data_IF_564942478107
#
_entry.id   IF_564942478107
#
_cell.length_a   1.000
_cell.length_b   1.000
_cell.length_c   1.000
_cell.angle_alpha   90.00
_cell.angle_beta   90.00
_cell.angle_gamma   90.00
#
_symmetry.space_group_name_H-M   'P 1'
#
loop_
_entity.id
_entity.type
_entity.pdbx_description
1 polymer ?
#
# COMPACT_ATOMS: atom_id res chain seq x y z
N UNK A 1 -8.09 2.64 20.49
CA UNK A 1 -8.21 2.96 19.24
C UNK A 1 -9.43 3.39 19.00
N UNK A 2 -9.12 4.62 18.45
CA UNK A 2 -10.14 5.77 17.75
C UNK A 2 -11.37 5.11 16.63
N UNK A 3 -12.37 5.41 15.96
CA UNK A 3 -13.14 5.03 14.78
C UNK A 3 -12.57 4.84 13.91
N UNK A 4 -11.38 6.44 13.52
CA UNK A 4 -10.62 6.24 12.34
C UNK A 4 -9.23 5.89 12.38
N UNK A 5 -8.97 5.08 13.47
CA UNK A 5 -7.54 3.98 12.94
C UNK A 5 -8.08 2.65 12.98
N UNK A 6 -9.11 2.61 13.16
CA UNK A 6 -9.58 1.25 12.61
C UNK A 6 -10.15 1.03 11.22
N UNK A 7 -10.72 2.34 11.11
CA UNK A 7 -10.78 2.09 9.49
C UNK A 7 -9.64 2.16 8.62
N UNK A 8 -8.96 3.02 8.97
CA UNK A 8 -7.38 3.28 8.18
C UNK A 8 -7.17 2.04 8.38
N UNK A 9 -6.67 1.19 9.40
CA UNK A 9 -6.35 0.19 9.18
C UNK A 9 -6.84 -1.20 8.73
N UNK A 10 -8.44 -1.42 8.64
CA UNK A 10 -8.79 -1.80 8.10
C UNK A 10 -9.10 -1.58 6.25
N UNK A 11 -9.23 -0.19 6.13
CA UNK A 11 -8.65 0.13 4.63
C UNK A 11 -7.09 -0.35 3.98
N UNK A 12 -6.46 -0.49 4.72
CA UNK A 12 -4.60 -0.67 4.54
C UNK A 12 -4.48 -2.33 4.55
N UNK A 13 -5.63 -3.02 5.02
CA UNK A 13 -5.33 -4.28 5.15
C UNK A 13 -5.68 -4.86 4.26
N UNK A 14 -7.33 -4.58 3.64
CA UNK A 14 -7.87 -4.66 2.55
C UNK A 14 -6.95 -4.07 1.23
N UNK A 15 -6.26 -3.25 1.09
CA UNK A 15 -5.39 -2.92 -0.37
C UNK A 15 -4.65 -3.95 -0.45
N UNK A 16 -3.65 -3.81 1.09
CA UNK A 16 -2.15 -4.69 1.15
C UNK A 16 -2.80 -6.37 0.13
N UNK A 17 -3.92 -6.92 0.74
CA UNK A 17 -4.80 -7.96 0.20
C UNK A 17 -4.50 -7.85 -1.13
N UNK A 18 -5.76 -7.16 -1.80
CA UNK A 18 -5.81 -6.73 -3.10
C UNK A 18 -4.68 -6.96 -3.76
N UNK A 19 -3.84 -5.85 -3.55
CA UNK A 19 -1.93 -5.57 -4.57
C UNK A 19 -1.98 -7.32 -4.40
N UNK A 20 -1.64 -8.05 -3.13
CA UNK A 20 -1.14 -9.67 -3.51
C UNK A 20 -1.62 -10.33 -4.18
N UNK A 21 -3.26 -10.18 -4.07
CA UNK A 21 -4.11 -11.44 -5.52
C UNK A 21 -3.52 -10.53 -6.57
N UNK A 22 -3.95 -9.08 -7.11
CA UNK A 22 -3.27 -8.85 -8.01
C UNK A 22 -2.07 -9.29 -8.72
N UNK A 23 -1.01 -9.06 -7.79
CA UNK A 23 -0.01 -9.63 -8.14
C UNK A 23 0.45 -11.13 -8.66
N UNK A 24 -0.25 -11.78 -7.90
CA UNK A 24 -0.53 -13.17 -8.20
C UNK A 24 -1.22 -13.58 -9.33
N UNK A 25 -2.60 -12.46 -9.68
CA UNK A 25 -3.02 -13.09 -11.11
C UNK A 25 -2.10 -12.34 -12.20
N UNK A 26 -1.15 -11.35 -12.48
CA UNK A 26 -0.38 -11.36 -12.84
C UNK A 26 0.71 -12.10 -13.27
N UNK A 27 1.55 -12.62 -12.31
CA UNK A 27 2.58 -13.42 -12.25
C UNK A 27 1.73 -14.99 -12.57
N UNK A 28 0.84 -15.48 -12.53
CA UNK A 28 0.12 -16.33 -13.16
C UNK A 28 -0.20 -16.60 -14.70
N UNK A 29 -0.87 -15.48 -14.98
CA UNK A 29 -1.10 -14.59 -16.52
C UNK A 29 0.65 -14.90 -17.15
N UNK A 30 1.46 -14.55 -16.56
CA UNK A 30 3.03 -14.62 -17.30
C UNK A 30 3.36 -16.28 -17.10
N UNK A 31 2.64 -17.02 -16.06
CA UNK A 31 3.63 -18.49 -16.42
C UNK A 31 4.73 -17.90 -15.53
N UNK A 32 5.27 -17.17 -14.90
CA UNK A 32 5.60 -16.50 -13.83
C UNK A 32 5.83 -16.46 -12.34
N UNK A 33 4.85 -17.34 -11.57
CA UNK A 33 4.66 -18.07 -10.46
C UNK A 33 6.01 -18.78 -9.56
N UNK A 34 6.73 -17.37 -8.77
CA UNK A 34 7.73 -18.33 -8.29
C UNK A 34 7.43 -17.77 -6.90
N UNK A 35 7.85 -18.64 -5.84
CA UNK A 35 7.43 -18.48 -4.35
C UNK A 35 8.41 -17.65 -3.31
N UNK A 36 9.22 -17.60 -4.50
CA UNK A 36 10.79 -16.47 -4.18
C UNK A 36 10.36 -14.99 -4.01
N UNK A 37 10.12 -15.06 -5.46
CA UNK A 37 9.55 -13.58 -5.96
C UNK A 37 8.28 -13.17 -5.15
N UNK A 38 7.20 -14.02 -4.71
CA UNK A 38 6.08 -13.88 -3.74
C UNK A 38 6.16 -13.18 -2.52
N UNK A 39 7.33 -14.40 -1.82
CA UNK A 39 7.66 -13.90 -0.60
C UNK A 39 8.31 -12.76 -0.39
N UNK A 40 9.44 -11.98 -1.49
CA UNK A 40 9.89 -10.66 -1.23
C UNK A 40 9.28 -9.90 -1.81
N UNK A 41 7.55 -10.30 -2.51
CA UNK A 41 6.87 -9.06 -2.31
C UNK A 41 5.84 -9.03 -1.44
N UNK A 42 5.63 -10.02 -0.52
CA UNK A 42 5.42 -10.05 0.99
C UNK A 42 6.30 -9.02 1.67
N UNK A 43 7.54 -9.75 1.70
CA UNK A 43 8.43 -8.68 2.99
C UNK A 43 8.64 -7.52 2.48
N UNK A 44 7.96 -6.82 1.83
CA UNK A 44 7.98 -5.25 1.34
C UNK A 44 6.97 -4.70 1.56
N UNK A 45 5.72 -5.39 1.34
CA UNK A 45 4.11 -4.55 2.45
C UNK A 45 4.22 -5.13 3.96
N UNK A 46 4.87 -5.89 4.51
CA UNK A 46 5.12 -6.34 5.81
C UNK A 46 5.61 -4.88 6.41
N UNK A 47 6.91 -4.55 5.86
CA UNK A 47 7.67 -3.07 6.04
C UNK A 47 6.05 -1.93 5.94
N UNK A 48 5.56 -2.02 5.11
CA UNK A 48 4.24 -1.18 5.32
C UNK A 48 3.10 -1.40 6.63
N UNK A 49 3.21 -2.54 7.00
CA UNK A 49 2.24 -2.91 8.04
C UNK A 49 3.06 -2.46 9.71
N UNK A 50 4.45 -2.74 9.31
CA UNK A 50 5.08 -2.51 10.26
C UNK A 50 5.12 -1.07 10.37
N UNK A 51 5.60 0.12 9.77
CA UNK A 51 5.01 1.63 9.38
C UNK A 51 3.29 1.78 10.30
N UNK A 52 2.71 1.38 10.04
CA UNK A 52 1.58 1.73 10.52
C UNK A 52 1.46 1.44 12.22
N UNK A 53 2.03 0.07 12.38
CA UNK A 53 2.56 -0.42 13.61
C UNK A 53 3.15 0.85 14.58
N UNK A 54 4.09 0.90 13.93
CA UNK A 54 5.38 2.27 14.30
C UNK A 54 4.56 3.57 14.25
N UNK A 55 3.26 4.04 13.83
CA UNK A 55 2.55 4.85 13.74
C UNK A 55 2.01 5.49 14.75
N UNK A 56 1.53 3.78 14.96
CA UNK A 56 0.08 3.73 15.88
C UNK A 56 0.65 3.52 17.65
N UNK A 57 2.24 3.16 17.86
CA UNK A 57 3.31 2.99 19.20
C UNK A 57 3.52 4.37 19.49
N UNK A 58 3.81 5.43 18.10
CA UNK A 58 4.71 6.75 18.51
C UNK A 58 3.13 7.55 18.97
N UNK A 59 2.26 7.41 18.30
CA UNK A 59 0.79 7.88 18.58
C UNK A 59 -0.07 7.81 19.74
N UNK A 60 0.17 6.77 20.23
CA UNK A 60 -0.20 6.52 21.79
C UNK A 60 0.70 6.92 23.03
N UNK A 61 2.07 6.79 22.25
CA UNK A 61 2.97 7.31 23.60
C UNK A 61 2.93 8.92 23.61
N UNK A 62 2.47 9.48 22.98
CA UNK A 62 2.42 11.28 23.01
C UNK A 62 1.65 11.25 24.17
N UNK A 63 1.07 10.25 24.32
CA UNK A 63 -0.42 10.54 25.42
C UNK A 63 -0.04 9.85 26.56
N UNK A 64 1.12 9.45 26.83
CA UNK A 64 1.52 8.90 28.51
C UNK A 64 3.21 9.41 28.69
N UNK A 65 3.73 9.63 27.83
CA UNK A 65 5.28 10.25 27.78
C UNK A 65 5.36 11.84 26.70
N UNK A 66 5.60 12.78 27.61
CA UNK A 66 6.13 14.05 26.63
C UNK A 66 7.07 13.84 25.77
N UNK A 67 6.60 13.86 24.58
CA UNK A 67 7.73 13.78 23.22
C UNK A 67 8.65 14.73 23.34
N UNK A 68 7.92 16.17 23.42
CA UNK A 68 8.35 17.75 22.94
C UNK A 68 7.70 17.81 21.63
N UNK A 69 6.60 16.72 21.16
CA UNK A 69 5.91 17.01 19.93
C UNK A 69 4.99 16.24 19.90
N UNK A 70 3.36 16.60 19.49
CA UNK A 70 2.57 15.76 19.14
C UNK A 70 1.55 15.95 17.88
N UNK A 71 2.14 14.85 17.13
CA UNK A 71 1.14 14.71 15.83
C UNK A 71 0.44 13.31 15.54
N UNK A 72 -0.82 13.61 14.76
CA UNK A 72 -1.09 12.41 14.00
C UNK A 72 -0.50 12.28 13.12
N UNK A 73 -0.22 10.54 13.59
CA UNK A 73 0.69 9.75 12.43
C UNK A 73 -0.33 8.74 11.80
N UNK A 74 -1.00 8.04 12.26
CA UNK A 74 -1.99 7.14 11.95
C UNK A 74 -2.63 7.35 10.29
N UNK A 75 -3.17 8.59 10.64
CA UNK A 75 -3.80 8.73 9.67
C UNK A 75 -2.94 8.95 8.62
N UNK A 76 -1.61 9.85 8.22
CA UNK A 76 -1.17 10.46 7.04
C UNK A 76 -0.15 8.56 6.81
N UNK A 77 0.18 7.72 7.62
CA UNK A 77 0.83 6.76 7.37
C UNK A 77 -0.21 5.71 6.44
N UNK A 78 -1.20 5.96 7.06
CA UNK A 78 -2.50 4.98 6.64
C UNK A 78 -2.78 5.69 5.23
N UNK A 79 -3.08 6.94 4.83
CA UNK A 79 -3.06 7.64 3.66
C UNK A 79 -1.82 7.23 2.53
N UNK A 80 -0.69 6.85 2.87
CA UNK A 80 0.47 6.86 2.62
C UNK A 80 0.19 5.57 2.05
N UNK A 81 0.33 4.31 2.64
CA UNK A 81 0.13 3.42 2.08
C UNK A 81 -1.25 2.75 1.23
N UNK A 82 -1.96 3.48 1.32
CA UNK A 82 -3.00 3.07 0.49
C UNK A 82 -2.75 3.76 -0.95
N UNK A 83 -2.31 4.90 -1.08
CA UNK A 83 -1.97 5.60 -2.20
C UNK A 83 -0.74 5.05 -2.76
N UNK A 84 0.16 4.29 -2.08
CA UNK A 84 1.37 3.22 -2.68
C UNK A 84 0.41 1.80 -3.24
N UNK A 85 -0.25 0.82 -2.57
CA UNK A 85 -0.98 0.12 -2.35
C UNK A 85 -1.87 0.08 -4.18
N UNK A 86 -2.34 1.27 -3.96
CA UNK A 86 -3.43 1.72 -4.96
C UNK A 86 -2.67 2.01 -6.52
N UNK A 87 -1.58 2.06 -6.32
CA UNK A 87 -0.50 2.44 -7.42
C UNK A 87 -0.28 0.79 -7.87
N UNK A 88 0.28 0.14 -7.07
CA UNK A 88 0.65 -1.49 -7.38
C UNK A 88 -0.58 -1.94 -7.41
N UNK A 89 -1.51 -1.99 -7.15
CA UNK A 89 -2.34 -2.74 -7.98
C UNK A 89 -3.16 -2.21 -9.27
N UNK A 90 -2.80 -0.53 -9.71
CA UNK A 90 -3.39 0.03 -10.67
C UNK A 90 -1.82 -0.58 -12.09
N UNK A 91 -1.16 -1.15 -11.80
CA UNK A 91 0.37 -1.54 -12.69
C UNK A 91 -0.06 -2.67 -12.51
N UNK A 92 -0.55 -3.78 -11.35
CA UNK A 92 -1.02 -5.24 -12.10
C UNK A 92 -2.20 -5.33 -12.79
N UNK A 93 -2.96 -4.38 -12.32
CA UNK A 93 -4.31 -4.64 -13.08
C UNK A 93 -4.27 -3.67 -14.88
N UNK A 94 -3.01 -3.09 -14.96
CA UNK A 94 -2.63 -2.73 -16.71
C UNK A 94 -2.01 -3.64 -17.48
N UNK A 95 -1.00 -4.50 -16.14
CA UNK A 95 -0.20 -5.72 -16.92
C UNK A 95 -1.13 -6.61 -17.28
N UNK A 96 -2.36 -6.97 -16.73
CA UNK A 96 -3.78 -8.15 -16.49
C UNK A 96 -4.16 -7.93 -17.83
N UNK A 97 -5.26 -6.44 -18.38
CA UNK A 97 -5.79 -6.28 -19.31
C UNK A 97 -5.00 -4.83 -19.74
N UNK A 98 -4.37 -4.66 -20.87
CA UNK A 98 -3.84 -3.88 -21.29
C UNK A 98 -4.58 -2.77 -21.74
N UNK A 99 -5.99 -2.97 -22.54
CA UNK A 99 -6.66 -2.12 -22.39
C UNK A 99 -7.33 -0.68 -21.00
N UNK A 100 -6.91 -1.15 -19.72
CA UNK A 100 -6.91 -0.48 -18.81
C UNK A 100 -6.31 0.66 -18.99
N UNK A 101 -5.03 0.24 -19.64
CA UNK A 101 -3.76 0.75 -19.41
C UNK A 101 -4.09 2.46 -20.13
N UNK A 102 -5.22 2.47 -21.16
CA UNK A 102 -5.58 3.96 -21.92
C UNK A 102 -6.75 4.17 -21.56
N UNK A 103 -7.31 3.84 -20.16
CA UNK A 103 -8.15 4.51 -19.12
C UNK A 103 -8.02 5.52 -18.79
N UNK A 104 -8.93 6.75 -18.93
CA UNK A 104 -8.62 7.77 -18.00
C UNK A 104 -8.27 7.91 -16.49
N UNK A 105 -8.59 6.65 -15.63
CA UNK A 105 -8.11 6.39 -14.84
C UNK A 105 -7.07 6.12 -14.25
N UNK A 106 -6.33 5.22 -15.20
CA UNK A 106 -4.87 4.88 -14.99
C UNK A 106 -4.18 6.18 -15.51
N UNK A 107 -4.64 6.90 -16.28
CA UNK A 107 -3.94 8.33 -16.98
C UNK A 107 -3.31 9.25 -15.67
N UNK A 108 -4.47 8.72 -15.03
CA UNK A 108 -4.40 10.12 -13.57
C UNK A 108 -3.14 9.62 -12.76
N UNK A 109 -2.65 8.41 -12.61
CA UNK A 109 -1.85 8.03 -11.90
C UNK A 109 -0.68 7.30 -12.49
N UNK A 110 -0.18 7.92 -14.33
CA UNK A 110 0.90 7.74 -14.97
C UNK A 110 1.58 8.94 -14.39
N UNK A 111 2.22 9.14 -13.32
CA UNK A 111 3.65 9.61 -13.28
C UNK A 111 4.34 9.56 -14.32
N UNK A 112 4.37 11.23 -15.24
CA UNK A 112 5.42 11.48 -16.17
C UNK A 112 6.73 11.21 -15.87
N UNK A 113 7.31 10.12 -15.76
CA UNK A 113 8.57 9.74 -15.95
C UNK A 113 9.54 10.70 -17.22
N UNK A 114 9.83 11.79 -17.03
CA UNK A 114 10.07 11.86 -18.05
C UNK A 114 11.43 11.58 -17.82
N UNK A 115 11.81 11.52 -19.07
CA UNK A 115 13.45 10.71 -19.42
C UNK A 115 14.09 11.78 -18.75
N UNK A 116 15.55 11.33 -18.22
CA UNK A 116 16.71 11.94 -17.42
C UNK A 116 17.39 10.77 -16.75
#
# INVERSE_FOLDING_TARGET
MDKTEIAALAVVGVLICLDYLTGLMKAAMRHDISSEKMREGLWHKSGLVLVMVLAMVIEHAQQVIDLGFAVPLVVPAGVYIALTETASILENLATINPELADSPVLKLFRSSKEAE
#
